data_IF_426813968828
#
_entry.id   IF_426813968828
#
_cell.length_a   1.000
_cell.length_b   1.000
_cell.length_c   1.000
_cell.angle_alpha   90.00
_cell.angle_beta   90.00
_cell.angle_gamma   90.00
#
_symmetry.space_group_name_H-M   'P 1'
#
loop_
_entity.id
_entity.type
_entity.pdbx_description
1 polymer ?
#
# COMPACT_ATOMS: atom_id res chain seq x y z
N UNK A 1 -35.23 -7.01 11.14
CA UNK A 1 -35.05 -7.84 10.66
C UNK A 1 -33.46 -7.44 9.93
N UNK A 2 -32.20 -7.65 9.95
CA UNK A 2 -31.26 -7.94 9.15
C UNK A 2 -31.40 -8.64 8.24
N UNK A 3 -31.18 -8.23 6.42
CA UNK A 3 -31.37 -8.55 5.58
C UNK A 3 -30.25 -9.81 5.89
N UNK A 4 -30.21 -11.17 5.36
CA UNK A 4 -28.62 -12.01 4.65
C UNK A 4 -28.18 -11.39 3.78
N UNK A 5 -27.35 -10.32 3.80
CA UNK A 5 -26.35 -9.92 2.94
C UNK A 5 -25.75 -11.06 2.33
N UNK A 6 -26.03 -11.60 0.90
CA UNK A 6 -25.74 -12.99 0.33
C UNK A 6 -24.24 -12.23 0.22
N UNK A 7 -23.59 -13.96 0.32
CA UNK A 7 -22.42 -13.83 0.25
C UNK A 7 -21.74 -13.40 -0.99
N UNK A 8 -20.86 -12.31 -1.15
CA UNK A 8 -20.25 -11.29 -2.81
C UNK A 8 -21.13 -12.03 -3.70
N UNK A 9 -20.60 -11.44 -5.22
CA UNK A 9 -21.04 -11.51 -6.63
C UNK A 9 -21.03 -13.31 -7.04
N UNK A 10 -22.09 -13.41 -7.97
CA UNK A 10 -21.47 -14.60 -8.48
C UNK A 10 -20.66 -14.37 -9.68
N UNK A 11 -19.72 -14.79 -10.20
CA UNK A 11 -19.03 -14.87 -11.31
C UNK A 11 -19.50 -15.49 -12.48
N UNK A 12 -19.87 -15.22 -13.35
CA UNK A 12 -20.59 -16.14 -14.23
C UNK A 12 -19.59 -15.91 -15.62
N UNK A 13 -18.48 -15.37 -15.62
CA UNK A 13 -17.06 -15.77 -16.59
C UNK A 13 -16.13 -14.10 -16.28
N UNK A 14 -14.69 -14.49 -16.49
CA UNK A 14 -13.93 -13.57 -15.82
C UNK A 14 -12.36 -13.67 -17.31
N UNK A 15 -12.03 -12.78 -17.82
CA UNK A 15 -11.42 -12.71 -18.76
C UNK A 15 -10.10 -11.56 -18.16
N UNK A 16 -8.94 -12.12 -18.44
CA UNK A 16 -7.81 -11.27 -18.45
C UNK A 16 -7.54 -10.38 -19.62
N UNK A 17 -7.87 -8.90 -19.41
CA UNK A 17 -7.67 -8.33 -20.32
C UNK A 17 -6.19 -7.54 -20.70
N UNK A 18 -5.58 -7.42 -19.37
CA UNK A 18 -4.10 -7.01 -19.49
C UNK A 18 -3.54 -7.97 -18.25
N UNK A 19 -1.84 -8.39 -18.32
CA UNK A 19 -1.59 -8.94 -17.88
C UNK A 19 -0.08 -7.87 -17.05
N UNK A 20 0.12 -7.07 -16.50
CA UNK A 20 1.60 -6.53 -16.36
C UNK A 20 2.60 -6.89 -15.12
N UNK A 21 3.35 -6.10 -14.90
CA UNK A 21 4.54 -6.46 -14.09
C UNK A 21 3.82 -5.62 -12.76
N UNK A 22 2.91 -4.83 -12.51
CA UNK A 22 3.02 -4.01 -11.39
C UNK A 22 1.02 -4.56 -11.07
N UNK A 23 0.65 -4.39 -11.77
CA UNK A 23 -1.03 -4.97 -11.93
C UNK A 23 -1.71 -5.57 -13.09
N UNK A 24 -2.82 -5.97 -12.98
CA UNK A 24 -3.32 -6.49 -14.35
C UNK A 24 -5.10 -6.06 -14.09
N UNK A 25 -5.30 -6.38 -15.31
CA UNK A 25 -6.75 -5.98 -15.91
C UNK A 25 -7.88 -6.80 -15.49
N UNK A 26 -8.58 -7.32 -15.26
CA UNK A 26 -9.77 -8.56 -15.85
C UNK A 26 -11.33 -7.74 -15.88
N UNK A 27 -11.92 -8.74 -16.45
CA UNK A 27 -13.31 -8.26 -17.12
C UNK A 27 -14.16 -9.28 -16.84
N UNK A 28 -15.07 -8.83 -15.95
CA UNK A 28 -16.12 -10.26 -15.28
C UNK A 28 -17.50 -9.65 -15.39
N UNK A 29 -17.88 -11.14 -15.98
CA UNK A 29 -19.86 -10.91 -16.02
C UNK A 29 -20.20 -11.13 -14.40
N UNK A 30 -21.22 -10.68 -14.09
CA UNK A 30 -21.12 -10.96 -12.53
C UNK A 30 -22.86 -10.78 -12.22
N UNK A 31 -23.46 -11.61 -11.43
CA UNK A 31 -24.78 -11.30 -10.83
C UNK A 31 -24.50 -10.84 -9.43
N UNK A 32 -24.61 -9.70 -9.17
CA UNK A 32 -24.64 -8.70 -7.78
C UNK A 32 -25.17 -8.96 -7.03
N UNK A 33 -25.06 -9.24 -5.29
CA UNK A 33 -25.87 -10.07 -4.40
C UNK A 33 -27.37 -9.42 -4.66
N UNK A 34 -27.66 -8.20 -5.26
CA UNK A 34 -29.01 -7.57 -5.53
C UNK A 34 -29.54 -8.32 -6.83
N UNK A 35 -29.00 -8.90 -7.12
CA UNK A 35 -29.52 -9.77 -8.45
C UNK A 35 -29.34 -9.06 -9.86
N UNK A 36 -28.61 -7.75 -10.11
CA UNK A 36 -28.08 -7.04 -11.03
C UNK A 36 -27.34 -7.69 -11.56
N UNK A 37 -27.62 -8.01 -12.78
CA UNK A 37 -26.29 -8.63 -13.72
C UNK A 37 -25.82 -7.14 -14.72
N UNK A 38 -24.42 -7.57 -14.39
CA UNK A 38 -22.99 -6.20 -14.69
C UNK A 38 -21.76 -6.78 -15.42
N UNK A 39 -21.35 -6.33 -15.92
CA UNK A 39 -20.01 -6.33 -16.92
C UNK A 39 -19.36 -5.29 -15.05
N UNK A 40 -17.96 -6.08 -15.10
CA UNK A 40 -17.18 -5.06 -13.98
C UNK A 40 -15.88 -5.12 -14.70
N UNK A 41 -14.88 -4.32 -14.56
CA UNK A 41 -13.80 -4.31 -15.05
C UNK A 41 -12.78 -4.03 -13.68
N UNK A 42 -11.91 -4.73 -13.26
CA UNK A 42 -11.24 -4.90 -12.13
C UNK A 42 -9.67 -4.58 -11.90
N UNK A 43 -8.91 -3.69 -11.79
CA UNK A 43 -7.60 -3.70 -11.73
C UNK A 43 -7.07 -4.76 -10.23
N UNK A 44 -6.41 -5.93 -11.09
CA UNK A 44 -5.86 -6.73 -10.29
C UNK A 44 -4.55 -6.62 -9.64
N UNK A 45 -4.30 -6.26 -8.24
CA UNK A 45 -3.25 -6.31 -7.40
C UNK A 45 -2.82 -6.89 -6.06
N UNK A 46 -1.61 -7.63 -6.00
CA UNK A 46 -1.34 -8.49 -4.65
C UNK A 46 -1.57 -8.16 -3.71
N UNK A 47 -1.80 -6.37 -3.38
CA UNK A 47 -1.88 -5.76 -2.44
C UNK A 47 -0.68 -5.24 -1.84
N UNK A 48 -0.82 -4.02 -0.74
CA UNK A 48 0.06 -3.16 -0.28
C UNK A 48 0.66 -3.33 0.85
N UNK A 49 1.29 -2.70 1.73
CA UNK A 49 1.83 -2.44 2.70
C UNK A 49 2.18 -0.66 2.85
N UNK A 50 1.72 -0.10 3.61
CA UNK A 50 2.47 1.23 4.01
C UNK A 50 2.95 1.41 5.76
N UNK A 51 4.10 1.40 5.87
CA UNK A 51 5.19 1.41 7.49
C UNK A 51 4.65 3.31 7.35
N UNK A 52 4.28 3.27 8.72
CA UNK A 52 4.45 4.68 10.05
C UNK A 52 5.80 4.14 10.74
N UNK A 53 7.13 4.76 10.75
CA UNK A 53 7.86 4.20 11.43
C UNK A 53 8.48 5.69 12.42
N UNK A 54 8.16 5.18 13.65
CA UNK A 54 8.15 5.99 14.40
C UNK A 54 9.58 5.80 15.28
N UNK A 55 10.68 6.63 15.29
CA UNK A 55 11.67 7.03 15.98
C UNK A 55 12.00 7.16 17.60
N UNK A 56 12.78 6.77 18.65
CA UNK A 56 13.06 6.70 19.69
C UNK A 56 12.79 8.39 20.14
N UNK A 57 12.43 9.56 19.23
CA UNK A 57 12.67 10.54 20.09
C UNK A 57 10.71 11.31 19.14
N UNK A 58 10.11 10.06 19.09
CA UNK A 58 8.94 10.40 18.27
C UNK A 58 8.89 10.82 16.97
N UNK A 59 9.48 11.26 15.93
CA UNK A 59 9.95 11.64 14.76
C UNK A 59 9.46 10.22 14.21
N UNK A 60 8.88 10.83 12.61
CA UNK A 60 8.18 9.83 11.80
C UNK A 60 9.43 9.95 10.42
N UNK A 61 9.93 8.91 10.24
CA UNK A 61 10.51 8.80 8.74
C UNK A 61 9.63 8.80 7.96
N UNK A 62 10.10 9.59 6.96
CA UNK A 62 9.55 9.63 5.70
C UNK A 62 10.43 9.54 4.82
N UNK A 63 10.07 8.81 2.94
CA UNK A 63 11.13 9.07 2.44
C UNK A 63 10.79 9.60 1.15
N UNK A 64 11.44 10.26 0.37
CA UNK A 64 11.49 11.04 -0.86
C UNK A 64 11.62 9.99 -2.18
N UNK A 65 10.86 9.75 -3.57
CA UNK A 65 10.87 9.49 -4.27
C UNK A 65 10.66 10.15 -5.44
N UNK A 66 10.14 9.71 -6.64
CA UNK A 66 9.57 10.35 -8.02
C UNK A 66 8.52 9.28 -8.37
N UNK A 67 7.61 9.46 -8.34
CA UNK A 67 6.64 8.94 -9.09
C UNK A 67 5.90 9.60 -10.20
N UNK A 68 6.39 8.46 -11.26
CA UNK A 68 6.17 9.06 -12.66
C UNK A 68 4.41 9.57 -13.27
N UNK A 69 3.36 8.66 -12.48
CA UNK A 69 2.70 9.38 -12.91
C UNK A 69 1.58 10.17 -12.42
N UNK A 70 2.64 11.13 -11.33
CA UNK A 70 2.47 12.10 -10.26
C UNK A 70 3.60 13.23 -11.37
N UNK A 71 4.47 12.54 -12.02
CA UNK A 71 5.29 13.72 -12.53
C UNK A 71 6.22 14.80 -11.34
N UNK A 72 6.30 14.17 -10.15
CA UNK A 72 7.26 15.10 -9.17
C UNK A 72 7.62 13.82 -8.22
N UNK A 73 8.85 14.86 -7.36
CA UNK A 73 9.00 14.09 -6.47
C UNK A 73 7.86 14.24 -5.43
N UNK A 74 7.72 13.00 -4.58
CA UNK A 74 6.98 13.04 -3.02
C UNK A 74 7.58 12.52 -1.92
N UNK A 75 6.86 13.26 -0.72
CA UNK A 75 7.43 12.69 0.75
C UNK A 75 6.15 12.08 0.53
N UNK A 76 6.59 10.64 0.81
CA UNK A 76 5.55 9.65 1.36
C UNK A 76 6.34 8.68 2.86
N UNK A 77 5.39 8.03 3.22
CA UNK A 77 5.52 6.86 3.76
C UNK A 77 6.51 5.28 3.49
N UNK A 78 7.07 5.07 3.82
CA UNK A 78 7.47 4.03 3.50
C UNK A 78 6.59 2.53 3.20
N UNK A 79 6.54 2.38 1.65
CA UNK A 79 5.35 1.67 0.78
C UNK A 79 5.86 0.88 -0.12
N UNK A 80 5.26 -0.70 -0.36
CA UNK A 80 5.98 -1.67 -1.17
C UNK A 80 4.41 -2.77 -1.65
N UNK A 81 4.66 -3.51 -2.20
CA UNK A 81 4.31 -4.46 -2.80
C UNK A 81 3.95 -5.73 -1.94
N UNK A 82 2.96 -6.33 -1.43
CA UNK A 82 3.22 -8.04 -0.83
C UNK A 82 3.59 -8.68 -2.10
N UNK A 83 4.53 -9.29 -1.64
CA UNK A 83 5.56 -10.62 -2.34
C UNK A 83 4.64 -11.55 -2.53
N UNK A 84 4.38 -12.77 -3.44
CA UNK A 84 3.76 -13.43 -3.68
C UNK A 84 4.42 -14.69 -2.06
N UNK A 85 3.11 -14.87 -1.42
CA UNK A 85 3.60 -15.71 -0.27
C UNK A 85 3.85 -14.63 1.09
N UNK A 86 4.46 -13.75 1.15
CA UNK A 86 4.54 -12.68 2.15
C UNK A 86 3.22 -12.96 3.47
N UNK A 87 3.94 -12.41 4.20
CA UNK A 87 2.55 -11.59 4.95
C UNK A 87 2.85 -10.58 5.03
N UNK A 88 1.37 -9.11 5.38
CA UNK A 88 2.22 -8.02 5.87
C UNK A 88 3.06 -7.51 6.71
N UNK A 89 3.36 -8.04 7.41
CA UNK A 89 4.44 -7.65 8.27
C UNK A 89 5.66 -8.14 7.93
N UNK A 90 5.74 -9.36 7.06
CA UNK A 90 7.19 -9.81 6.47
C UNK A 90 7.80 -8.46 5.38
N UNK A 91 6.76 -8.17 4.58
CA UNK A 91 7.13 -7.32 3.75
C UNK A 91 6.80 -5.64 4.18
N UNK A 92 6.60 -5.51 5.35
CA UNK A 92 6.69 -4.01 5.70
C UNK A 92 8.43 -4.17 6.69
N UNK A 93 8.39 -4.79 6.56
CA UNK A 93 9.78 -5.52 7.66
C UNK A 93 10.65 -5.27 6.32
N UNK A 94 10.55 -5.91 5.22
CA UNK A 94 11.36 -5.84 4.00
C UNK A 94 11.65 -4.29 3.51
N UNK A 95 10.22 -3.95 2.92
CA UNK A 95 10.10 -2.63 2.87
C UNK A 95 10.87 -1.47 3.26
N UNK A 96 10.88 -1.64 4.99
CA UNK A 96 11.42 -0.86 5.52
C UNK A 96 12.76 -0.39 5.60
N UNK A 97 13.61 -1.41 5.22
CA UNK A 97 14.97 -2.18 5.31
C UNK A 97 15.04 -1.53 3.74
N UNK A 98 14.81 -1.75 2.97
CA UNK A 98 15.14 -1.69 1.24
C UNK A 98 15.09 -0.33 1.01
N UNK A 99 14.17 0.96 1.21
CA UNK A 99 13.88 2.11 1.18
C UNK A 99 14.29 2.66 2.48
N UNK A 100 14.92 2.48 3.42
CA UNK A 100 15.23 3.10 5.03
C UNK A 100 16.64 2.61 5.79
N UNK A 101 17.02 1.84 5.22
CA UNK A 101 17.99 0.33 6.19
C UNK A 101 17.40 0.47 7.27
N UNK A 102 16.70 1.13 8.00
CA UNK A 102 16.02 0.78 9.30
C UNK A 102 15.21 -0.54 9.82
N UNK A 103 15.60 -0.83 10.72
CA UNK A 103 14.91 -2.12 11.40
C UNK A 103 14.24 -1.99 12.49
N UNK A 104 12.82 -2.61 12.35
CA UNK A 104 11.96 -2.45 13.26
C UNK A 104 11.83 -3.33 14.74
N UNK A 105 11.87 -3.40 15.70
CA UNK A 105 11.40 -4.80 16.94
C UNK A 105 10.41 -4.97 16.61
N UNK A 106 9.07 -3.89 16.27
CA UNK A 106 8.03 -4.22 16.22
C UNK A 106 7.09 -3.71 15.12
N UNK A 107 5.70 -4.34 14.54
CA UNK A 107 5.14 -3.99 13.84
C UNK A 107 3.67 -4.39 14.25
N UNK A 108 2.69 -3.73 14.14
CA UNK A 108 1.56 -3.41 14.64
C UNK A 108 0.37 -2.82 13.13
N UNK A 109 0.07 -3.74 12.80
CA UNK A 109 -1.47 -3.30 11.82
C UNK A 109 -2.32 -2.45 12.43
N UNK A 110 -2.30 -1.09 12.14
CA UNK A 110 -3.06 -0.43 12.41
C UNK A 110 -4.21 0.12 11.57
N UNK A 111 -3.92 0.08 10.29
CA UNK A 111 -5.40 -0.18 9.38
C UNK A 111 -5.44 -1.31 8.05
N UNK A 112 -6.29 -1.65 7.98
CA UNK A 112 -6.32 -2.58 6.81
C UNK A 112 -7.74 -1.98 6.09
N UNK A 113 -7.34 -1.57 4.65
CA UNK A 113 -8.55 -0.64 3.77
C UNK A 113 -8.44 -0.86 2.42
N UNK A 114 -9.25 -0.79 1.50
CA UNK A 114 -9.32 -0.65 0.20
C UNK A 114 -8.96 0.58 -0.48
N UNK A 115 -8.08 1.00 -0.74
CA UNK A 115 -7.88 2.83 -1.13
C UNK A 115 -9.03 3.16 -2.34
N UNK A 116 -8.85 2.49 -2.99
CA UNK A 116 -10.03 2.36 -4.40
C UNK A 116 -11.00 1.38 -4.69
N UNK A 117 -12.34 0.87 -3.64
CA UNK A 117 -13.02 -0.08 -3.69
C UNK A 117 -13.87 -0.21 -5.18
N UNK A 118 -13.80 1.10 -5.60
CA UNK A 118 -14.57 0.24 -7.00
C UNK A 118 -14.29 0.30 -8.31
N UNK A 119 -13.08 0.06 -8.40
CA UNK A 119 -12.43 -0.54 -9.42
C UNK A 119 -10.98 -1.04 -8.91
N UNK A 120 -10.67 -1.15 -8.11
CA UNK A 120 -9.14 -1.72 -7.61
C UNK A 120 -9.47 -2.53 -6.69
N UNK A 121 -8.74 -4.14 -6.79
CA UNK A 121 -9.01 -4.69 -5.69
C UNK A 121 -8.16 -4.83 -5.01
N UNK A 122 -6.87 -4.08 -4.69
CA UNK A 122 -5.60 -3.81 -3.89
C UNK A 122 -6.18 -3.25 -2.55
N UNK A 123 -5.80 -4.54 -1.52
CA UNK A 123 -5.76 -4.58 -0.01
C UNK A 123 -4.41 -3.52 0.61
N UNK A 124 -4.56 -2.91 1.17
CA UNK A 124 -3.39 -2.04 1.67
C UNK A 124 -3.84 -2.15 3.03
N UNK A 125 -2.11 -2.60 3.77
CA UNK A 125 -2.35 -2.34 5.36
C UNK A 125 -1.37 -1.33 5.65
N UNK A 126 -1.95 -1.14 6.44
CA UNK A 126 -1.12 0.41 7.34
C UNK A 126 -0.51 -0.22 8.57
N UNK A 127 0.71 -0.44 8.59
CA UNK A 127 1.65 -0.72 9.89
C UNK A 127 2.45 0.22 10.63
N UNK A 128 2.09 0.60 11.89
CA UNK A 128 3.11 1.13 12.45
C UNK A 128 4.69 0.02 13.07
N UNK A 129 5.27 0.98 12.89
CA UNK A 129 6.69 0.17 13.27
C UNK A 129 7.43 0.98 14.33
N UNK A 130 8.04 0.41 15.25
CA UNK A 130 8.35 1.20 16.60
C UNK A 130 9.91 0.51 17.04
N UNK A 131 10.44 0.66 17.97
CA UNK A 131 11.63 0.33 18.27
C UNK A 131 12.98 0.32 16.72
N UNK A 132 13.12 1.60 16.48
CA UNK A 132 13.86 1.47 14.93
C UNK A 132 15.37 1.30 15.32
N UNK A 133 15.93 0.52 14.73
CA UNK A 133 17.60 0.62 14.78
C UNK A 133 17.92 0.65 13.54
N UNK A 134 19.29 1.73 13.04
CA UNK A 134 19.69 2.28 12.21
C UNK A 134 20.20 1.33 11.42
N UNK A 135 20.74 1.23 9.73
CA UNK A 135 21.14 0.20 9.30
C UNK A 135 21.50 1.06 8.35
N UNK A 136 21.77 0.34 6.95
CA UNK A 136 21.94 0.47 5.24
C UNK A 136 20.85 0.29 4.79
N UNK A 137 20.38 1.38 3.81
CA UNK A 137 19.37 0.48 2.99
C UNK A 137 19.61 0.34 1.64
N UNK A 138 19.36 -0.53 1.32
CA UNK A 138 19.51 -1.75 0.33
C UNK A 138 18.17 -1.70 -0.49
N UNK A 139 17.90 -0.33 -1.21
CA UNK A 139 17.05 -0.36 -2.34
C UNK A 139 17.29 -0.91 -3.76
N UNK A 140 15.95 -0.97 -4.22
CA UNK A 140 16.02 -1.64 -5.58
C UNK A 140 16.77 -0.79 -6.63
N UNK A 141 17.88 -1.36 -7.93
CA UNK A 141 18.50 -0.70 -8.99
C UNK A 141 18.20 0.58 -9.39
N UNK A 142 16.77 0.67 -9.56
CA UNK A 142 15.59 1.73 -10.73
C UNK A 142 15.53 2.92 -9.29
N UNK A 143 15.44 2.59 -7.85
CA UNK A 143 15.15 3.37 -7.17
C UNK A 143 16.05 4.22 -6.33
N UNK A 144 16.03 5.82 -6.39
CA UNK A 144 16.27 6.63 -6.09
C UNK A 144 15.23 7.27 -5.07
N UNK A 145 15.91 6.81 -3.44
CA UNK A 145 15.17 7.19 -2.40
C UNK A 145 16.09 7.97 -1.40
N UNK A 146 15.35 9.02 -0.70
CA UNK A 146 16.15 9.94 0.25
C UNK A 146 15.26 9.62 1.43
N UNK A 147 15.56 8.99 2.78
CA UNK A 147 14.67 8.80 4.00
C UNK A 147 15.44 10.45 4.78
N UNK A 148 14.18 10.77 5.25
CA UNK A 148 14.37 11.82 6.21
C UNK A 148 13.32 11.69 7.71
N UNK A 149 13.82 12.31 8.80
CA UNK A 149 12.78 12.02 9.96
C UNK A 149 12.18 13.38 9.75
N UNK A 150 10.98 13.89 10.48
CA UNK A 150 10.32 14.72 10.91
C UNK A 150 9.50 15.05 11.96
N UNK A 151 9.31 16.03 12.72
CA UNK A 151 7.98 16.17 13.67
C UNK A 151 6.80 16.47 13.30
N UNK A 152 5.73 16.55 14.07
CA UNK A 152 4.91 16.75 13.73
C UNK A 152 4.74 18.48 13.18
N UNK A 153 5.24 18.86 13.55
CA UNK A 153 5.26 20.76 12.69
C UNK A 153 5.45 20.12 11.40
N UNK A 154 6.69 19.87 10.93
CA UNK A 154 7.34 20.00 9.66
C UNK A 154 5.99 18.91 9.07
N UNK A 155 5.48 17.95 9.81
CA UNK A 155 4.50 16.76 8.70
C UNK A 155 3.33 17.80 7.98
N UNK A 156 2.87 18.45 9.22
CA UNK A 156 1.67 19.43 8.79
C UNK A 156 2.62 20.81 7.89
N UNK A 157 3.35 21.13 7.66
CA UNK A 157 3.62 21.91 6.66
C UNK A 157 3.52 20.93 5.33
N UNK A 158 4.24 20.06 5.42
CA UNK A 158 3.90 19.02 4.35
C UNK A 158 2.92 19.55 3.59
N UNK A 159 1.98 18.51 4.44
CA UNK A 159 0.17 18.33 4.11
C UNK A 159 -0.28 19.56 3.73
N UNK A 160 0.12 20.91 3.91
CA UNK A 160 -0.47 22.03 3.10
C UNK A 160 0.18 22.15 2.04
N UNK A 161 1.73 21.86 1.48
CA UNK A 161 2.54 22.13 0.33
C UNK A 161 1.65 21.27 -0.70
N UNK A 162 0.72 20.29 -0.51
CA UNK A 162 0.12 19.15 -1.68
C UNK A 162 -0.55 19.47 -1.26
N UNK A 163 -1.80 20.51 -1.32
CA UNK A 163 -3.00 20.50 -1.29
C UNK A 163 -3.33 21.72 -2.59
#
# INVERSE_FOLDING_TARGET
>A
MPSKLSRGARILSSKTIYDGKIFGIRRDEVIEPSGVHATREVITHPGSVVVLPILPDGRILMIRQYRHAARQYLWELVAGRIDAGESPRKSAARELIEETGYRARKFRIFLDVFPTPGFLEERMFILLAEGLTAGVAEPEEDEKIVSRAYNRKELEEIGRAHV
#
